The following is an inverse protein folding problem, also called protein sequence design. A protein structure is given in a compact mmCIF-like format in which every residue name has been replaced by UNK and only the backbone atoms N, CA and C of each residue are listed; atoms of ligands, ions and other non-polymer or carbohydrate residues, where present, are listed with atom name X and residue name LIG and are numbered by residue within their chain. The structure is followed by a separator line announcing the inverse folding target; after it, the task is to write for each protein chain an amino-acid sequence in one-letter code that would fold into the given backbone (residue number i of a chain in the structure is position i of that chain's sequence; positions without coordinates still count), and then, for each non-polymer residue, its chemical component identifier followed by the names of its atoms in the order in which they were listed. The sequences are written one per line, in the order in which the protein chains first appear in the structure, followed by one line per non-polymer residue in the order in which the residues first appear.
data_IF_469143804184
#
_entry.id   IF_469143804184
#
_cell.length_a   1.000
_cell.length_b   1.000
_cell.length_c   1.000
_cell.angle_alpha   90.00
_cell.angle_beta   90.00
_cell.angle_gamma   90.00
#
_symmetry.space_group_name_H-M   'P 1'
#
loop_
_entity.id
_entity.type
_entity.pdbx_description
1 polymer ?
#
# COMPACT_ATOMS: atom_id res chain seq x y z
N UNK A 1 -33.92 -0.91 -8.89
CA UNK A 1 -33.66 -0.11 -7.83
C UNK A 1 -33.56 -1.31 -6.50
N UNK A 2 -34.30 -2.58 -6.37
CA UNK A 2 -33.85 -3.66 -5.32
C UNK A 2 -32.82 -4.09 -5.11
N UNK A 3 -32.36 -3.86 -5.97
CA UNK A 3 -30.71 -4.48 -5.36
C UNK A 3 -29.37 -3.82 -5.25
N UNK A 4 -30.11 -2.66 -4.93
CA UNK A 4 -28.99 -1.31 -4.59
C UNK A 4 -29.68 -0.75 -2.83
N UNK A 5 -31.05 -1.63 -2.20
CA UNK A 5 -31.26 -1.18 -1.11
C UNK A 5 -31.12 -2.21 0.08
N UNK A 6 -30.11 -2.09 0.67
CA UNK A 6 -30.06 -2.68 1.93
C UNK A 6 -28.61 -2.09 2.97
N UNK A 7 -28.25 -3.04 3.76
CA UNK A 7 -27.09 -2.52 4.39
C UNK A 7 -25.62 -2.43 3.35
N UNK A 8 -25.17 -1.50 2.82
CA UNK A 8 -23.93 -1.31 2.29
C UNK A 8 -22.66 -1.30 2.19
N UNK A 9 -22.75 -1.21 4.07
CA UNK A 9 -21.66 -0.77 4.76
C UNK A 9 -20.35 -1.60 4.96
N UNK A 10 -20.74 -2.96 4.43
CA UNK A 10 -19.58 -4.17 4.18
C UNK A 10 -18.62 -3.92 2.76
N UNK A 11 -19.58 -3.32 1.55
CA UNK A 11 -19.01 -3.10 1.01
C UNK A 11 -17.68 -2.00 0.38
N UNK A 12 -19.16 -1.16 0.89
CA UNK A 12 -17.54 0.65 1.10
C UNK A 12 -16.66 0.28 2.43
N UNK A 13 -16.57 -0.77 3.03
CA UNK A 13 -15.03 -0.98 3.85
C UNK A 13 -14.08 -0.89 3.17
N UNK A 14 -13.23 -0.38 3.43
CA UNK A 14 -11.67 -0.47 3.27
C UNK A 14 -10.76 -1.71 3.89
N UNK A 15 -10.93 -2.40 2.80
CA UNK A 15 -10.04 -3.39 3.20
C UNK A 15 -8.30 -3.49 2.91
N UNK A 16 -7.45 -4.15 4.03
CA UNK A 16 -6.12 -4.16 3.72
C UNK A 16 -5.32 -5.55 2.87
N UNK A 17 -5.09 -4.85 1.31
CA UNK A 17 -4.36 -6.11 0.78
C UNK A 17 -2.90 -6.31 1.06
N UNK A 18 -2.31 -7.37 0.94
CA UNK A 18 -0.57 -7.41 1.02
C UNK A 18 -0.17 -7.92 -0.35
N UNK A 19 1.23 -7.35 -0.90
CA UNK A 19 1.79 -8.02 -2.32
C UNK A 19 2.96 -8.10 -1.64
N UNK A 20 3.34 -8.94 -2.56
CA UNK A 20 5.12 -9.42 -2.61
C UNK A 20 5.49 -8.87 -3.66
N UNK A 21 6.33 -7.93 -3.91
CA UNK A 21 6.89 -7.74 -5.39
C UNK A 21 8.02 -8.72 -6.02
N UNK A 22 8.74 -9.42 -5.23
CA UNK A 22 9.57 -9.99 -5.60
C UNK A 22 9.33 -11.16 -7.06
N UNK A 23 10.23 -10.54 -7.84
CA UNK A 23 10.33 -11.41 -9.44
C UNK A 23 8.91 -10.58 -9.81
N UNK A 24 8.16 -9.66 -9.35
CA UNK A 24 7.05 -9.08 -10.27
C UNK A 24 7.64 -8.13 -10.98
N UNK A 25 7.14 -7.94 -12.29
CA UNK A 25 7.44 -6.90 -13.46
C UNK A 25 6.82 -5.59 -12.78
N UNK A 26 7.10 -4.81 -12.71
CA UNK A 26 6.68 -3.20 -11.96
C UNK A 26 5.69 -2.96 -12.90
N UNK A 27 5.53 -2.75 -14.16
CA UNK A 27 4.83 -2.45 -14.78
C UNK A 27 3.03 -3.19 -14.41
N UNK A 28 3.43 -4.44 -14.66
CA UNK A 28 1.91 -5.01 -13.98
C UNK A 28 1.67 -5.39 -12.85
N UNK A 29 2.58 -5.48 -12.05
CA UNK A 29 2.36 -5.25 -11.02
C UNK A 29 1.66 -4.06 -10.45
N UNK A 30 2.23 -2.70 -10.70
CA UNK A 30 1.16 -1.20 -10.70
C UNK A 30 0.26 -0.75 -11.23
N UNK A 31 0.05 -1.67 -12.49
CA UNK A 31 -0.93 -1.59 -13.02
C UNK A 31 -2.70 -2.40 -11.97
N UNK A 32 -2.33 -3.61 -11.73
CA UNK A 32 -3.20 -4.39 -10.91
C UNK A 32 -2.94 -3.87 -9.11
N UNK A 33 -2.25 -2.77 -8.94
CA UNK A 33 -2.33 -2.11 -7.27
C UNK A 33 -3.50 -1.20 -7.96
N UNK A 34 -3.27 -0.57 -9.25
CA UNK A 34 -3.84 0.89 -9.42
C UNK A 34 -5.18 0.26 -9.70
N UNK A 35 -6.03 -0.75 -10.04
CA UNK A 35 -7.27 -1.35 -9.91
C UNK A 35 -7.31 -1.31 -8.74
N UNK A 36 -6.89 -1.93 -7.18
CA UNK A 36 -7.52 -1.99 -6.12
C UNK A 36 -7.59 -0.58 -5.81
N UNK A 37 -6.66 0.36 -5.81
CA UNK A 37 -6.44 1.81 -4.94
C UNK A 37 -7.75 2.73 -5.49
N UNK A 38 -8.18 2.33 -6.68
CA UNK A 38 -9.46 2.96 -7.58
C UNK A 38 -10.67 2.27 -6.93
N UNK A 39 -10.45 1.03 -6.70
CA UNK A 39 -12.33 0.04 -6.04
C UNK A 39 -13.07 -0.53 -7.35
N UNK A 40 -12.30 -0.77 -8.68
CA UNK A 40 -12.59 -1.03 -9.87
C UNK A 40 -12.53 -2.78 -9.25
N UNK A 41 -12.02 -3.29 -8.36
CA UNK A 41 -12.45 -4.47 -8.51
C UNK A 41 -13.50 -5.05 -7.66
N UNK A 42 -14.38 -3.92 -6.97
CA UNK A 42 -15.71 -4.15 -6.06
C UNK A 42 -16.95 -4.00 -7.07
N UNK A 43 -17.96 -4.38 -7.35
CA UNK A 43 -18.68 -4.30 -8.36
C UNK A 43 -19.75 -3.17 -7.93
N UNK A 44 -19.47 -2.45 -6.94
CA UNK A 44 -20.17 -1.22 -6.42
C UNK A 44 -19.67 0.19 -6.61
N UNK A 45 -18.25 -0.40 -8.12
CA UNK A 45 -17.35 0.96 -8.18
C UNK A 45 -18.12 2.03 -9.07
N UNK A 46 -17.79 3.03 -7.95
CA UNK A 46 -18.62 4.41 -9.22
C UNK A 46 -17.31 5.16 -9.31
N UNK A 47 -17.09 6.11 -10.16
CA UNK A 47 -16.08 6.80 -10.55
C UNK A 47 -16.01 8.17 -9.65
N UNK A 48 -17.48 8.25 -9.22
CA UNK A 48 -17.47 10.44 -8.51
C UNK A 48 -16.77 9.29 -6.53
N UNK A 49 -17.16 8.40 -6.65
CA UNK A 49 -16.90 7.85 -5.10
C UNK A 49 -15.61 7.06 -5.01
N UNK A 50 -15.18 7.28 -3.85
CA UNK A 50 -13.80 6.89 -3.27
C UNK A 50 -13.84 5.66 -2.78
N UNK A 51 -14.05 4.18 -3.54
CA UNK A 51 -14.39 3.04 -2.90
C UNK A 51 -13.41 2.21 -2.60
N UNK A 52 -11.77 3.20 -2.77
CA UNK A 52 -10.54 2.13 -2.87
C UNK A 52 -10.23 1.48 -1.83
N UNK A 53 -9.27 0.74 -1.93
CA UNK A 53 -8.85 -0.37 -0.77
C UNK A 53 -7.63 0.08 -0.23
N UNK A 54 -6.60 -0.34 0.75
CA UNK A 54 -5.43 -0.08 1.36
C UNK A 54 -4.38 -1.29 0.49
N UNK A 55 -3.52 -0.94 0.01
CA UNK A 55 -2.61 -1.71 -0.65
C UNK A 55 -1.07 -1.92 -0.23
N UNK A 56 -0.43 -2.86 0.44
CA UNK A 56 0.92 -2.78 1.02
C UNK A 56 1.82 -3.49 0.55
N UNK A 57 2.52 -3.08 -0.06
CA UNK A 57 3.53 -3.49 -0.94
C UNK A 57 5.02 -4.17 -0.05
N UNK A 58 5.58 -5.56 -0.27
CA UNK A 58 7.03 -5.70 0.28
C UNK A 58 7.60 -5.87 -0.98
N UNK A 59 8.88 -6.14 -0.28
CA UNK A 59 10.33 -6.87 -1.27
C UNK A 59 10.18 -5.49 -2.35
N UNK A 60 10.32 -4.50 -2.43
CA UNK A 60 10.30 -3.31 -3.32
C UNK A 60 11.36 -3.47 -3.83
N UNK A 61 12.73 -3.45 -3.05
CA UNK A 61 13.91 -3.77 -4.18
C UNK A 61 13.98 -4.92 -4.67
N UNK A 62 13.29 -5.95 -4.86
CA UNK A 62 13.13 -7.31 -5.76
C UNK A 62 12.31 -6.99 -6.97
N UNK A 63 11.80 -5.68 -7.42
CA UNK A 63 11.00 -5.51 -8.39
C UNK A 63 12.02 -5.63 -9.13
N UNK A 64 10.89 -6.31 -10.84
CA UNK A 64 11.97 -6.85 -11.88
C UNK A 64 11.28 -5.68 -13.11
N UNK A 65 12.35 -5.06 -13.86
CA UNK A 65 11.87 -4.57 -15.11
C UNK A 65 12.06 -4.88 -15.98
N UNK A 66 11.78 -5.20 -17.62
CA UNK A 66 12.17 -5.90 -18.76
C UNK A 66 12.87 -5.16 -19.89
N UNK A 67 13.84 -5.88 -20.67
CA UNK A 67 14.47 -5.53 -21.39
C UNK A 67 16.02 -4.71 -20.90
N UNK A 68 16.58 -3.72 -21.24
CA UNK A 68 17.36 -2.43 -20.52
C UNK A 68 17.03 -1.38 -20.13
N UNK A 69 15.91 -1.36 -19.40
CA UNK A 69 15.38 0.04 -18.78
C UNK A 69 16.26 0.08 -17.50
N UNK A 70 16.77 -0.85 -16.97
CA UNK A 70 17.34 -0.67 -16.11
C UNK A 70 18.11 0.14 -16.28
N UNK A 71 19.06 0.55 -17.51
CA UNK A 71 20.11 1.35 -17.52
C UNK A 71 19.20 2.49 -18.43
N UNK A 72 18.35 2.07 -19.07
CA UNK A 72 18.19 3.59 -19.73
C UNK A 72 16.80 4.56 -19.26
N UNK A 73 16.02 3.61 -18.25
CA UNK A 73 15.13 4.70 -17.40
C UNK A 73 15.59 5.37 -16.57
N UNK A 74 15.20 6.83 -16.76
CA UNK A 74 15.60 8.07 -16.30
C UNK A 74 14.38 8.95 -15.90
N UNK A 75 14.19 8.94 -14.36
CA UNK A 75 13.32 9.86 -13.54
C UNK A 75 13.59 11.59 -13.60
N UNK A 76 12.81 12.27 -14.46
CA UNK A 76 12.88 13.64 -14.88
C UNK A 76 12.18 14.36 -13.63
N UNK A 77 12.81 15.18 -12.91
CA UNK A 77 11.80 16.79 -12.25
C UNK A 77 12.55 17.86 -12.74
N UNK A 78 11.42 19.04 -12.99
CA UNK A 78 11.98 20.02 -13.35
C UNK A 78 11.26 20.81 -12.08
N UNK A 79 12.32 21.79 -11.96
CA UNK A 79 11.56 22.80 -10.72
C UNK A 79 10.83 23.99 -11.13
N UNK A 80 10.95 24.47 -12.19
CA UNK A 80 10.58 25.68 -13.21
C UNK A 80 11.47 26.85 -14.17
N UNK A 81 12.54 26.34 -12.87
CA UNK A 81 13.50 27.39 -13.25
C UNK A 81 14.32 27.25 -14.81
N UNK A 82 15.31 27.97 -15.47
CA UNK A 82 15.94 27.24 -16.32
C UNK A 82 17.17 26.62 -15.80
N UNK A 83 17.83 25.82 -16.25
CA UNK A 83 18.48 24.84 -15.89
C UNK A 83 18.20 23.83 -14.09
N UNK A 84 16.73 24.46 -14.20
CA UNK A 84 16.20 23.32 -12.84
C UNK A 84 15.84 21.82 -12.87
N UNK A 85 16.73 21.47 -14.40
CA UNK A 85 16.07 19.96 -14.48
C UNK A 85 16.77 19.12 -13.78
N UNK A 86 16.53 17.76 -13.17
CA UNK A 86 17.26 16.82 -12.67
C UNK A 86 16.67 15.53 -12.82
N UNK A 87 17.54 14.94 -12.87
CA UNK A 87 17.72 13.80 -13.88
C UNK A 87 18.13 12.48 -12.60
N UNK A 88 17.58 12.00 -12.85
CA UNK A 88 17.65 10.48 -11.50
C UNK A 88 18.10 8.90 -12.47
N UNK A 89 18.96 8.09 -12.95
CA UNK A 89 19.01 6.82 -12.90
C UNK A 89 18.33 5.67 -12.28
N UNK A 90 17.76 4.85 -13.01
CA UNK A 90 16.76 4.12 -12.60
C UNK A 90 17.64 3.11 -11.00
N UNK A 91 18.97 2.83 -11.59
CA UNK A 91 20.13 2.77 -10.66
C UNK A 91 20.41 3.27 -9.50
N UNK A 92 20.46 4.29 -9.35
CA UNK A 92 20.68 5.33 -8.44
C UNK A 92 19.47 5.47 -7.23
N UNK A 93 18.11 5.41 -8.14
CA UNK A 93 16.82 5.74 -7.71
C UNK A 93 16.29 4.07 -6.80
N UNK A 94 16.96 2.71 -7.08
CA UNK A 94 16.40 1.92 -6.62
C UNK A 94 17.68 1.46 -5.34
N UNK A 95 18.80 1.89 -5.21
CA UNK A 95 19.55 2.49 -4.07
C UNK A 95 19.08 3.11 -2.67
N UNK A 96 18.49 4.13 -3.54
CA UNK A 96 18.52 5.38 -2.44
C UNK A 96 16.99 5.29 -2.14
N UNK A 97 16.27 5.09 -2.96
CA UNK A 97 14.45 4.99 -2.54
C UNK A 97 13.63 4.12 -3.82
N UNK A 98 13.82 2.87 -3.55
CA UNK A 98 13.09 1.85 -4.08
C UNK A 98 11.64 1.98 -4.61
N UNK A 99 11.15 2.17 -3.06
CA UNK A 99 9.93 2.50 -2.66
C UNK A 99 9.36 3.65 -3.93
N UNK A 100 9.70 4.74 -4.42
CA UNK A 100 9.50 5.64 -4.94
C UNK A 100 9.35 5.15 -6.89
N UNK A 101 10.16 4.02 -6.97
CA UNK A 101 9.72 3.71 -8.43
C UNK A 101 8.36 3.10 -8.60
N UNK A 102 7.93 2.50 -7.29
CA UNK A 102 6.98 1.60 -7.48
C UNK A 102 5.87 2.61 -7.40
N UNK A 103 5.82 3.82 -6.58
CA UNK A 103 4.84 4.98 -6.00
C UNK A 103 5.00 5.94 -7.41
N UNK A 104 5.98 6.06 -7.99
CA UNK A 104 5.67 6.80 -9.58
C UNK A 104 5.08 5.52 -10.44
N UNK A 105 5.26 4.59 -10.91
CA UNK A 105 4.72 3.65 -11.34
C UNK A 105 3.30 3.52 -11.19
N UNK A 106 2.91 3.67 -10.14
CA UNK A 106 1.48 3.57 -9.68
C UNK A 106 0.40 4.71 -9.90
N UNK A 107 1.18 5.90 -9.42
CA UNK A 107 0.80 7.68 -9.58
C UNK A 107 0.45 7.67 -10.89
N UNK A 108 1.76 7.37 -12.00
CA UNK A 108 1.29 7.08 -13.34
C UNK A 108 -0.15 6.47 -13.73
N UNK A 109 -0.88 5.58 -13.80
CA UNK A 109 -1.62 4.67 -13.95
C UNK A 109 -2.71 5.67 -13.34
N UNK A 110 -3.18 6.01 -12.10
CA UNK A 110 -4.42 6.67 -11.55
C UNK A 110 -4.49 8.06 -12.68
N UNK A 111 -6.33 7.72 -12.33
CA UNK A 111 -6.92 9.25 -13.29
C UNK A 111 -6.30 10.45 -12.76
N UNK A 112 -5.85 11.56 -13.28
CA UNK A 112 -5.66 13.21 -13.10
C UNK A 112 -6.62 13.61 -12.54
N UNK A 113 -7.04 13.46 -11.43
CA UNK A 113 -8.36 14.16 -10.22
C UNK A 113 -7.67 14.76 -9.22
N UNK A 114 -8.95 15.31 -8.47
CA UNK A 114 -8.85 15.72 -7.09
C UNK A 114 -8.53 14.28 -6.03
N UNK A 115 -8.97 13.12 -6.41
CA UNK A 115 -9.06 11.98 -5.64
C UNK A 115 -8.00 11.12 -6.21
N UNK A 116 -6.84 11.56 -6.87
CA UNK A 116 -5.73 10.93 -7.11
C UNK A 116 -4.68 10.78 -5.80
N UNK A 117 -3.85 12.01 -5.51
CA UNK A 117 -3.94 12.27 -4.25
C UNK A 117 -3.95 10.76 -2.94
N UNK A 118 -5.13 11.20 -2.77
CA UNK A 118 -5.75 10.21 -1.43
C UNK A 118 -5.77 8.69 -2.00
N UNK A 119 -5.98 8.26 -3.08
CA UNK A 119 -5.91 6.74 -3.18
C UNK A 119 -4.11 6.76 -3.80
N UNK A 120 -3.41 6.77 -3.62
CA UNK A 120 -1.86 7.12 -3.51
C UNK A 120 -1.61 7.24 -1.93
N UNK A 121 -1.98 7.97 -1.38
CA UNK A 121 -1.53 7.82 0.06
C UNK A 121 -2.44 6.65 0.76
N UNK A 122 -3.18 5.67 -0.03
CA UNK A 122 -3.23 4.68 0.57
C UNK A 122 -2.35 2.83 0.25
N UNK A 123 -1.31 3.39 -0.85
CA UNK A 123 -0.15 2.71 -1.14
C UNK A 123 0.60 2.41 -0.14
N UNK A 124 0.99 1.94 0.80
CA UNK A 124 2.23 1.33 1.51
C UNK A 124 2.80 0.88 0.70
N UNK A 125 4.53 1.10 1.03
CA UNK A 125 5.62 0.57 0.37
C UNK A 125 6.60 0.31 0.94
N UNK A 126 7.31 -1.60 0.94
CA UNK A 126 8.29 -1.44 1.77
C UNK A 126 9.51 -2.13 1.27
N UNK A 127 10.51 -1.87 1.59
CA UNK A 127 12.02 -2.00 0.52
C UNK A 127 12.30 -3.02 1.28
N UNK A 128 12.21 -3.87 2.57
CA UNK A 128 12.14 -5.49 2.96
C UNK A 128 11.13 -5.93 3.18
N UNK A 129 10.93 -7.42 3.66
CA UNK A 129 9.74 -7.98 4.52
C UNK A 129 9.39 -7.25 5.47
N UNK A 130 9.67 -6.53 6.38
CA UNK A 130 9.11 -5.99 7.99
C UNK A 130 8.26 -4.73 7.38
N UNK A 131 7.36 -5.06 7.07
CA UNK A 131 5.93 -4.23 6.96
C UNK A 131 5.42 -2.81 8.72
N UNK A 132 5.93 -3.27 9.61
CA UNK A 132 5.93 -2.65 10.40
C UNK A 132 4.50 -2.84 11.20
N UNK A 133 3.72 -2.27 12.05
CA UNK A 133 2.36 -2.29 12.40
C UNK A 133 1.39 -2.41 11.51
N UNK A 134 1.49 -1.91 10.31
CA UNK A 134 0.60 -2.45 9.34
C UNK A 134 0.35 -3.72 8.91
N UNK A 135 1.18 -4.31 8.63
CA UNK A 135 1.11 -6.11 8.58
C UNK A 135 0.15 -6.48 9.41
N UNK A 136 -0.14 -5.86 10.66
CA UNK A 136 -1.45 -6.32 11.72
C UNK A 136 -2.76 -6.11 10.91
N UNK A 137 -3.02 -5.09 10.10
CA UNK A 137 -4.55 -5.05 9.30
C UNK A 137 -4.38 -5.66 8.04
N UNK A 138 -3.48 -6.33 8.15
CA UNK A 138 -3.86 -7.08 6.35
C UNK A 138 -4.96 -8.10 6.15
N UNK A 139 -5.69 -8.03 5.46
CA UNK A 139 -6.95 -9.47 4.94
C UNK A 139 -6.49 -10.28 6.05
N UNK A 140 -7.34 -11.04 6.40
CA UNK A 140 -7.08 -12.33 6.78
C UNK A 140 -8.32 -13.18 6.62
N UNK A 141 -8.38 -14.17 6.63
CA UNK A 141 -9.43 -15.56 5.93
C UNK A 141 -9.61 -16.68 6.29
N UNK A 142 -9.83 -17.36 6.60
CA UNK A 142 -10.24 -18.46 6.92
C UNK A 142 -9.88 -19.65 6.22
N UNK A 143 -10.41 -18.79 4.41
CA UNK A 143 -10.20 -19.87 3.27
C UNK A 143 -8.77 -19.76 2.45
N UNK A 144 -8.12 -18.67 2.78
CA UNK A 144 -6.57 -18.73 2.51
C UNK A 144 -5.53 -19.36 3.48
N UNK A 145 -6.20 -19.82 4.58
CA UNK A 145 -5.28 -19.97 5.64
C UNK A 145 -4.24 -19.27 6.18
N UNK A 146 -4.61 -17.64 5.89
CA UNK A 146 -4.37 -16.72 6.70
C UNK A 146 -4.40 -16.66 8.70
N UNK A 147 -5.61 -17.19 8.58
CA UNK A 147 -6.11 -17.43 10.03
C UNK A 147 -5.31 -18.64 10.91
N UNK A 148 -4.47 -18.75 11.97
CA UNK A 148 -4.89 -19.34 12.60
C UNK A 148 -6.26 -20.34 12.91
N UNK A 149 -5.91 -21.66 13.15
CA UNK A 149 -7.11 -22.59 13.40
C UNK A 149 -7.96 -22.44 14.42
N UNK A 150 -7.35 -21.64 15.39
CA UNK A 150 -7.47 -21.47 16.83
C UNK A 150 -7.66 -20.12 17.13
N UNK A 151 -7.80 -19.18 15.78
CA UNK A 151 -8.50 -17.93 16.27
C UNK A 151 -9.72 -17.26 16.38
N UNK A 152 -9.94 -16.89 17.75
CA UNK A 152 -11.00 -16.34 17.68
C UNK A 152 -11.50 -14.87 17.84
N UNK A 153 -12.53 -14.59 17.17
CA UNK A 153 -13.21 -13.54 16.74
C UNK A 153 -13.44 -12.39 18.16
N UNK A 154 -14.02 -13.08 18.93
CA UNK A 154 -14.48 -12.48 20.11
C UNK A 154 -13.45 -11.72 21.04
N UNK A 155 -11.82 -11.87 21.39
CA UNK A 155 -10.48 -11.44 21.37
C UNK A 155 -10.52 -9.92 20.86
N UNK A 156 -10.76 -9.07 21.20
CA UNK A 156 -10.04 -8.15 20.76
C UNK A 156 -8.60 -7.76 20.46
N UNK A 157 -7.81 -7.02 19.07
CA UNK A 157 -6.69 -7.35 19.29
C UNK A 157 -6.07 -5.85 19.72
N UNK A 158 -5.58 -6.23 20.90
CA UNK A 158 -4.57 -5.10 21.40
C UNK A 158 -3.37 -5.05 20.81
N UNK A 159 -2.30 -3.91 21.13
CA UNK A 159 -1.49 -3.67 20.89
C UNK A 159 -0.20 -5.48 21.78
N UNK A 160 -0.53 -5.55 22.81
CA UNK A 160 0.30 -6.55 23.26
C UNK A 160 -0.24 -8.23 22.41
N UNK A 161 -1.44 -8.68 22.57
CA UNK A 161 -1.72 -9.46 21.46
C UNK A 161 -1.58 -9.47 20.23
N UNK A 162 -1.21 -8.38 19.08
CA UNK A 162 -0.02 -7.96 18.27
C UNK A 162 1.27 -8.35 18.52
N UNK A 163 1.63 -8.34 19.49
CA UNK A 163 2.84 -8.62 19.73
C UNK A 163 2.75 -10.16 19.87
N UNK A 164 2.10 -10.69 20.60
CA UNK A 164 2.50 -12.17 20.95
C UNK A 164 2.19 -13.10 19.59
N UNK A 165 1.51 -12.46 18.71
CA UNK A 165 1.11 -12.87 17.35
C UNK A 165 2.29 -12.69 16.44
N UNK A 166 3.06 -11.62 16.74
CA UNK A 166 4.18 -11.55 15.41
C UNK A 166 5.73 -12.15 15.76
N UNK A 167 5.39 -12.88 17.17
CA UNK A 167 6.70 -13.63 17.22
C UNK A 167 8.07 -12.57 17.61
N UNK A 168 9.16 -13.20 18.69
CA UNK A 168 10.59 -12.29 19.01
C UNK A 168 10.64 -11.76 18.52
N UNK A 169 11.07 -12.34 17.16
CA UNK A 169 11.61 -11.40 15.79
C UNK A 169 10.68 -10.37 15.68
N UNK A 170 10.01 -9.36 16.11
CA UNK A 170 8.87 -8.21 15.99
C UNK A 170 9.54 -6.90 16.81
N UNK A 171 10.86 -7.50 17.45
CA UNK A 171 11.08 -6.16 18.65
C UNK A 171 12.17 -5.11 18.20
N UNK A 172 11.21 -5.21 16.54
CA UNK A 172 12.18 -3.86 15.92
C UNK A 172 11.50 -2.13 16.02
N UNK A 173 11.82 -1.55 17.42
CA UNK A 173 11.58 -0.08 17.64
C UNK A 173 10.25 -0.19 17.78
N UNK A 174 9.21 -0.51 18.88
CA UNK A 174 8.15 0.55 20.15
C UNK A 174 8.83 1.69 20.26
N UNK A 175 9.75 2.22 20.35
CA UNK A 175 10.71 3.70 20.42
C UNK A 175 9.97 4.55 19.60
N UNK A 176 8.49 5.29 19.84
CA UNK A 176 7.74 6.01 19.05
C UNK A 176 6.41 6.01 19.26
N UNK A 177 5.73 5.36 20.20
CA UNK A 177 4.57 5.92 20.35
C UNK A 177 4.42 6.85 21.65
N UNK A 178 5.96 7.47 21.89
CA UNK A 178 4.99 8.52 22.86
C UNK A 178 4.14 10.11 22.38
N UNK A 179 3.71 9.68 20.70
CA UNK A 179 3.53 11.19 20.23
C UNK A 179 2.14 11.19 20.18
N UNK A 180 1.38 10.02 20.50
CA UNK A 180 -0.67 9.89 19.88
C UNK A 180 -1.01 10.16 20.46
N UNK A 181 -0.95 10.39 22.04
CA UNK A 181 -1.31 10.44 23.14
C UNK A 181 -1.92 12.14 23.22
N UNK A 182 -1.81 12.83 22.29
CA UNK A 182 -2.11 14.35 22.30
C UNK A 182 -3.36 14.57 21.70
N UNK A 183 -3.70 13.55 20.86
CA UNK A 183 -4.61 13.96 19.97
C UNK A 183 -6.24 13.61 20.41
N UNK A 184 -6.76 13.16 21.57
CA UNK A 184 -7.43 12.20 22.04
C UNK A 184 -8.72 13.67 23.33
N UNK A 185 -7.68 14.68 23.39
CA UNK A 185 -8.26 15.56 24.27
C UNK A 185 -8.82 17.07 23.41
N UNK A 186 -9.30 16.28 22.49
CA UNK A 186 -9.74 18.15 21.94
C UNK A 186 -10.89 17.00 21.55
N UNK A 187 -12.54 17.31 21.86
CA UNK A 187 -13.88 17.26 22.06
C UNK A 187 -14.17 17.83 23.09
#
# INVERSE_FOLDING_TARGET
MSQSIGNTALAYARVWHHVDASERVLGKLAERIAVVLMGKHKPIYDPSVDCGDYVIVSHSRKVKVTGRKDQQLLYRKHSMYPGGLKETPYKDMMIRKPDEIIRHAVSGMLPKNKLRDRRLERLYIFPREHMGVLGGNVLRSWDDGSLPSDWDPTKVTTSETLTALLGPGGRGHIAGVRGLKQLETRA
#
